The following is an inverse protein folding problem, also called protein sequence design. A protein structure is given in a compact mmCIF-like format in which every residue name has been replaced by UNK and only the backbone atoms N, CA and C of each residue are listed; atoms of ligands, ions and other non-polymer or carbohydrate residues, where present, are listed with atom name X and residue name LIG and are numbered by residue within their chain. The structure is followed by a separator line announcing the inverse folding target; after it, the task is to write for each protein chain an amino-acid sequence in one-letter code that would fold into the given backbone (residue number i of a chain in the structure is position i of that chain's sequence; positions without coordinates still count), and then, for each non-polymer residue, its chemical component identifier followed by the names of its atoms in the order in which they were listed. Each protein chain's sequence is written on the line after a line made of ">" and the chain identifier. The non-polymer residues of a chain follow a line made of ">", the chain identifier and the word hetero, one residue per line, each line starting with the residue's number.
data_IF_111994330325
#
_entry.id   IF_111994330325
#
_cell.length_a   1.000
_cell.length_b   1.000
_cell.length_c   1.000
_cell.angle_alpha   90.00
_cell.angle_beta   90.00
_cell.angle_gamma   90.00
#
_symmetry.space_group_name_H-M   'P 1'
#
loop_
_entity.id
_entity.type
_entity.pdbx_description
1 polymer ?
#
# COMPACT_ATOMS: atom_id res chain seq x y z
N UNK A 1 21.85 -10.73 18.57
CA UNK A 1 21.02 -11.09 19.77
C UNK A 1 19.90 -10.05 19.66
N UNK A 2 18.46 -10.74 19.81
CA UNK A 2 17.17 -9.87 20.27
C UNK A 2 17.62 -8.63 21.20
N UNK A 3 16.98 -7.50 20.95
CA UNK A 3 17.41 -6.62 21.86
C UNK A 3 16.05 -6.71 22.86
N UNK A 4 16.33 -7.22 24.18
CA UNK A 4 15.58 -7.31 25.23
C UNK A 4 13.89 -6.08 24.86
N UNK A 5 13.10 -6.64 25.38
CA UNK A 5 11.85 -5.58 25.25
C UNK A 5 11.89 -4.52 26.02
N UNK A 6 11.85 -3.04 26.21
CA UNK A 6 11.77 -2.06 27.02
C UNK A 6 10.53 -2.50 28.06
N UNK A 7 10.52 -2.55 29.73
CA UNK A 7 9.48 -2.72 29.84
C UNK A 7 8.50 -1.30 30.67
N UNK A 8 8.60 -0.61 29.18
CA UNK A 8 7.67 0.90 29.35
C UNK A 8 6.58 1.43 29.49
N UNK A 9 5.81 -0.68 29.49
CA UNK A 9 4.45 -0.43 29.37
C UNK A 9 3.46 0.11 28.00
N UNK A 10 4.62 0.35 26.88
CA UNK A 10 4.75 0.77 25.26
C UNK A 10 4.58 -0.53 24.90
N UNK A 11 3.64 -0.42 23.99
CA UNK A 11 3.49 -1.24 23.07
C UNK A 11 5.06 -1.03 21.30
N UNK A 12 5.14 -1.66 20.61
CA UNK A 12 6.60 -1.17 19.85
C UNK A 12 5.93 -0.24 19.19
N UNK A 13 4.32 -0.14 18.17
CA UNK A 13 4.09 0.69 17.67
C UNK A 13 3.68 2.13 18.24
N UNK A 14 3.62 2.01 19.56
CA UNK A 14 3.72 3.35 20.19
C UNK A 14 4.72 3.69 20.69
N UNK A 15 5.74 3.50 20.65
CA UNK A 15 7.67 3.86 20.60
C UNK A 15 7.98 4.18 19.79
N UNK A 16 7.73 3.63 18.09
CA UNK A 16 7.79 3.72 17.17
C UNK A 16 7.39 5.12 16.37
N UNK A 17 5.82 5.46 16.89
CA UNK A 17 5.75 6.56 16.51
C UNK A 17 6.02 7.81 17.23
N UNK A 18 5.56 7.61 18.74
CA UNK A 18 6.91 8.78 19.50
C UNK A 18 8.60 8.98 18.87
N UNK A 19 9.20 8.30 18.75
CA UNK A 19 10.59 8.61 17.93
C UNK A 19 10.00 8.76 17.05
N UNK A 20 9.23 9.03 15.93
CA UNK A 20 9.05 9.30 14.65
C UNK A 20 8.18 11.18 14.65
N UNK A 21 7.76 11.06 15.93
CA UNK A 21 7.16 12.48 16.24
C UNK A 21 8.11 13.45 16.56
N UNK A 22 9.18 12.40 18.13
CA UNK A 22 10.28 13.48 18.19
C UNK A 22 11.56 13.70 17.00
N UNK A 23 11.47 12.63 15.93
CA UNK A 23 12.11 13.43 14.70
C UNK A 23 12.08 14.48 13.86
N UNK A 24 10.22 14.88 13.67
CA UNK A 24 9.37 15.79 13.25
C UNK A 24 8.41 15.50 12.15
N UNK A 25 8.30 13.90 12.26
CA UNK A 25 7.36 13.23 11.34
C UNK A 25 6.11 13.63 11.77
N UNK A 26 4.85 13.88 11.18
CA UNK A 26 3.65 13.55 11.27
C UNK A 26 2.96 12.68 11.04
N UNK A 27 2.35 12.01 12.13
CA UNK A 27 1.29 10.69 11.24
C UNK A 27 -0.04 11.22 10.36
N UNK A 28 0.05 10.35 9.21
CA UNK A 28 -1.09 10.59 8.73
C UNK A 28 -1.38 9.34 9.01
N UNK A 29 -3.12 8.91 9.13
CA UNK A 29 -4.00 8.19 8.82
C UNK A 29 -4.72 7.81 7.84
N UNK A 30 -4.74 7.18 7.18
CA UNK A 30 -5.45 6.84 5.53
C UNK A 30 -6.47 5.58 5.87
N UNK A 31 -7.61 6.20 5.76
CA UNK A 31 -9.11 4.86 5.29
C UNK A 31 -8.80 4.45 3.73
N UNK A 32 -8.24 2.62 4.53
CA UNK A 32 -8.36 1.83 3.16
C UNK A 32 -9.22 1.18 3.62
N UNK A 33 -9.45 0.60 2.45
CA UNK A 33 -11.10 -0.96 1.99
C UNK A 33 -10.37 -1.93 3.07
N UNK A 34 -11.59 -2.44 3.76
CA UNK A 34 -11.09 -3.86 4.34
C UNK A 34 -11.22 -4.85 3.21
N UNK A 35 -9.63 -5.69 3.33
CA UNK A 35 -9.76 -6.54 2.39
C UNK A 35 -9.94 -7.80 2.83
N UNK A 36 -10.26 -7.70 4.27
CA UNK A 36 -10.89 -8.82 4.95
C UNK A 36 -12.23 -9.17 4.53
N UNK A 37 -12.82 -8.57 4.26
CA UNK A 37 -14.43 -8.45 4.06
C UNK A 37 -14.42 -9.03 2.67
N UNK A 38 -15.02 -10.10 2.82
CA UNK A 38 -15.41 -11.72 1.61
C UNK A 38 -16.30 -10.72 0.41
N UNK A 39 -17.06 -9.95 0.65
CA UNK A 39 -18.23 -9.26 -0.11
C UNK A 39 -17.07 -8.32 -1.18
N UNK A 40 -16.32 -7.58 -0.11
CA UNK A 40 -15.26 -6.42 -1.20
C UNK A 40 -14.54 -7.57 -1.61
N UNK A 41 -13.80 -8.29 -1.24
CA UNK A 41 -12.94 -9.70 -2.74
C UNK A 41 -13.58 -9.89 -3.49
N UNK A 42 -15.26 -10.18 -3.65
CA UNK A 42 -15.64 -10.78 -4.65
C UNK A 42 -16.11 -9.71 -5.68
N UNK A 43 -15.97 -9.02 -5.05
CA UNK A 43 -16.71 -7.64 -6.00
C UNK A 43 -15.00 -6.60 -6.38
N UNK A 44 -13.78 -6.64 -5.78
CA UNK A 44 -12.78 -6.79 -6.42
C UNK A 44 -12.20 -7.19 -7.64
N UNK A 45 -12.43 -8.77 -7.47
CA UNK A 45 -11.91 -9.55 -8.50
C UNK A 45 -13.15 -9.58 -9.76
N UNK A 46 -14.42 -9.11 -9.53
CA UNK A 46 -15.04 -9.27 -11.02
C UNK A 46 -14.23 -7.52 -11.49
N UNK A 47 -14.59 -6.61 -10.89
CA UNK A 47 -13.75 -5.49 -11.70
C UNK A 47 -12.58 -5.62 -12.32
N UNK A 48 -11.68 -6.32 -11.32
CA UNK A 48 -10.20 -6.46 -12.10
C UNK A 48 -10.81 -7.35 -12.89
N UNK A 49 -11.14 -8.56 -13.29
CA UNK A 49 -11.76 -9.09 -14.29
C UNK A 49 -11.78 -8.17 -15.29
N UNK A 50 -12.90 -7.19 -15.50
CA UNK A 50 -13.36 -6.06 -16.36
C UNK A 50 -12.61 -5.23 -16.65
N UNK A 51 -11.64 -5.10 -16.13
CA UNK A 51 -10.00 -4.17 -15.98
C UNK A 51 -10.06 -4.69 -17.29
N UNK A 52 -8.96 -6.47 -16.84
CA UNK A 52 -8.39 -7.32 -17.77
C UNK A 52 -8.94 -7.21 -19.16
N UNK A 53 -10.21 -7.24 -19.08
CA UNK A 53 -10.96 -7.52 -20.26
C UNK A 53 -10.91 -5.99 -21.45
N UNK A 54 -10.63 -5.07 -20.90
CA UNK A 54 -11.02 -3.68 -21.29
C UNK A 54 -10.01 -3.71 -22.29
N UNK A 55 -10.50 -2.97 -23.26
CA UNK A 55 -10.00 -2.16 -24.56
C UNK A 55 -8.88 -1.62 -24.28
N UNK A 56 -10.28 0.14 -23.56
CA UNK A 56 -9.79 0.85 -23.05
C UNK A 56 -7.94 0.64 -22.49
N UNK A 57 -8.48 -0.10 -21.29
CA UNK A 57 -7.05 -0.20 -20.69
C UNK A 57 -5.74 -0.58 -21.26
N UNK A 58 -6.32 -1.70 -22.11
CA UNK A 58 -4.90 -1.89 -23.25
C UNK A 58 -4.26 -0.91 -23.97
N UNK A 59 -4.77 0.00 -24.31
CA UNK A 59 -4.53 1.40 -25.20
C UNK A 59 -3.94 2.23 -24.25
N UNK A 60 -4.86 2.85 -23.08
CA UNK A 60 -4.12 3.34 -21.96
C UNK A 60 -2.57 3.15 -21.77
N UNK A 61 -2.51 1.38 -21.38
CA UNK A 61 -0.79 1.47 -20.66
C UNK A 61 -0.58 1.09 -21.62
N UNK A 62 -0.86 0.92 -23.05
CA UNK A 62 0.17 1.24 -24.30
C UNK A 62 0.57 2.63 -24.33
N UNK A 63 0.13 3.61 -24.51
CA UNK A 63 0.23 5.01 -24.22
C UNK A 63 1.45 5.29 -23.63
N UNK A 64 0.80 4.79 -22.21
CA UNK A 64 1.87 5.10 -20.65
C UNK A 64 3.22 4.62 -21.12
N UNK A 65 3.16 3.06 -21.46
CA UNK A 65 4.39 3.00 -21.85
C UNK A 65 5.14 3.44 -23.32
N UNK A 66 4.53 4.07 -23.67
CA UNK A 66 5.34 4.23 -25.23
C UNK A 66 5.95 5.84 -24.82
N UNK A 67 6.01 6.39 -23.75
CA UNK A 67 5.78 7.93 -23.66
C UNK A 67 6.95 7.80 -22.03
N UNK A 68 7.12 6.73 -21.48
CA UNK A 68 7.59 6.87 -20.10
C UNK A 68 9.16 6.04 -20.18
N UNK A 69 9.93 6.52 -20.56
CA UNK A 69 11.49 5.59 -20.47
C UNK A 69 11.65 4.84 -18.96
N UNK A 70 11.53 3.90 -18.94
CA UNK A 70 11.78 3.52 -17.64
C UNK A 70 12.95 2.46 -17.70
N UNK A 71 13.81 2.57 -16.83
CA UNK A 71 15.04 1.63 -17.32
C UNK A 71 14.91 0.52 -16.57
N UNK A 72 15.67 -0.32 -17.56
CA UNK A 72 15.15 -2.20 -17.10
C UNK A 72 15.79 -2.09 -15.87
N UNK A 73 15.13 -3.33 -15.36
CA UNK A 73 15.28 -3.61 -13.64
C UNK A 73 16.41 -5.04 -13.99
N UNK A 74 16.87 -4.83 -13.20
CA UNK A 74 18.57 -5.62 -13.01
C UNK A 74 18.20 -6.66 -12.49
#
# INVERSE_FOLDING_TARGET
>A
MPRPAIKDGLTKQARYRAARKAAGLKQIRLWVYDTENPEFRERLRREMEAVRASEQERRDIAFVESVTDWPPEE
#
